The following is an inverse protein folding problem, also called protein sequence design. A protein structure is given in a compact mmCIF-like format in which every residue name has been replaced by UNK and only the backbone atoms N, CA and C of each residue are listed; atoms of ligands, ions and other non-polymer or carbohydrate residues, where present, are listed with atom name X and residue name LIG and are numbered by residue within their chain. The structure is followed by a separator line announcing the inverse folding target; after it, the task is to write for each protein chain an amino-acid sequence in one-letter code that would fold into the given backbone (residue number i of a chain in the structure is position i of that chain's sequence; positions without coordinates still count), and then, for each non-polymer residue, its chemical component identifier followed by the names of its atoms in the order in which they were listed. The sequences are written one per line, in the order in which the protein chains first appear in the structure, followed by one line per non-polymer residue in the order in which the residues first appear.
data_IF_835860915975
#
_entry.id   IF_835860915975
#
_cell.length_a   1.000
_cell.length_b   1.000
_cell.length_c   1.000
_cell.angle_alpha   90.00
_cell.angle_beta   90.00
_cell.angle_gamma   90.00
#
_symmetry.space_group_name_H-M   'P 1'
#
loop_
_entity.id
_entity.type
_entity.pdbx_description
1 polymer ?
#
# COMPACT_ATOMS: atom_id res chain seq x y z
N UNK A 1 -1.32 -14.63 -25.98
CA UNK A 1 -0.08 -15.47 -25.80
C UNK A 1 0.83 -14.78 -26.10
N UNK A 2 1.93 -14.20 -25.08
CA UNK A 2 3.27 -13.89 -25.95
C UNK A 2 4.32 -14.88 -25.49
N UNK A 3 5.12 -15.68 -25.78
CA UNK A 3 6.33 -16.85 -25.73
C UNK A 3 7.13 -17.57 -26.80
N UNK A 4 8.00 -18.52 -26.21
CA UNK A 4 8.88 -18.95 -26.79
C UNK A 4 8.53 -20.29 -26.94
N UNK A 5 8.24 -20.81 -28.63
CA UNK A 5 7.61 -21.90 -28.93
C UNK A 5 8.32 -23.25 -28.03
N UNK A 6 7.39 -24.02 -26.68
CA UNK A 6 7.85 -24.86 -25.88
C UNK A 6 7.38 -26.26 -26.94
N UNK A 7 8.01 -27.33 -27.32
CA UNK A 7 7.15 -28.49 -27.93
C UNK A 7 6.71 -28.89 -26.64
N UNK A 8 5.63 -29.51 -26.96
CA UNK A 8 4.41 -29.93 -26.35
C UNK A 8 3.29 -30.41 -26.75
N UNK A 9 2.08 -31.11 -26.46
CA UNK A 9 0.86 -31.30 -26.76
C UNK A 9 0.07 -30.08 -26.76
N UNK A 10 -0.45 -30.16 -28.49
CA UNK A 10 -1.31 -28.87 -28.52
C UNK A 10 -2.38 -29.12 -28.85
N UNK A 11 -2.96 -27.84 -27.96
CA UNK A 11 -4.86 -28.33 -27.94
C UNK A 11 -5.53 -27.24 -28.69
N UNK A 12 -5.42 -25.99 -29.02
CA UNK A 12 -5.89 -25.00 -30.26
C UNK A 12 -4.86 -24.02 -30.33
N UNK A 13 -4.67 -23.61 -31.91
CA UNK A 13 -4.36 -23.05 -32.57
C UNK A 13 -5.03 -21.53 -32.66
N UNK A 14 -4.82 -20.14 -32.36
CA UNK A 14 -4.88 -18.91 -32.46
C UNK A 14 -4.16 -18.25 -33.47
N UNK A 15 -4.71 -17.70 -34.46
CA UNK A 15 -4.31 -17.16 -35.62
C UNK A 15 -3.24 -16.25 -35.37
N UNK A 16 -1.80 -16.22 -35.33
CA UNK A 16 -0.97 -15.47 -35.30
C UNK A 16 -0.99 -14.02 -35.71
N UNK A 17 -0.73 -12.97 -35.47
CA UNK A 17 -0.35 -11.54 -35.90
C UNK A 17 0.78 -11.30 -35.90
N UNK A 18 1.91 -11.10 -36.78
CA UNK A 18 2.45 -10.43 -36.83
C UNK A 18 2.77 -8.88 -36.47
N UNK A 19 3.60 -8.61 -35.58
CA UNK A 19 3.77 -7.25 -34.76
C UNK A 19 5.01 -6.62 -35.86
N UNK A 20 4.68 -5.18 -36.42
CA UNK A 20 5.89 -4.65 -36.89
C UNK A 20 7.24 -4.83 -36.05
N UNK A 21 8.25 -4.56 -36.68
CA UNK A 21 9.53 -4.63 -37.06
C UNK A 21 9.89 -3.61 -35.47
N UNK A 22 9.60 -3.05 -34.74
CA UNK A 22 9.46 -2.34 -33.39
C UNK A 22 9.19 -3.76 -32.40
N UNK A 23 8.52 -4.92 -32.52
CA UNK A 23 8.60 -6.00 -31.50
C UNK A 23 9.25 -6.54 -32.43
N UNK A 24 10.23 -7.36 -32.78
CA UNK A 24 11.10 -8.37 -33.50
C UNK A 24 11.33 -9.31 -31.79
N UNK A 25 10.51 -10.70 -31.98
CA UNK A 25 11.02 -11.72 -30.61
C UNK A 25 9.75 -12.00 -29.78
N UNK A 26 8.50 -10.75 -29.73
CA UNK A 26 7.05 -10.99 -29.72
C UNK A 26 5.88 -11.71 -30.11
N UNK A 27 5.60 -12.61 -30.64
CA UNK A 27 4.77 -13.70 -31.43
C UNK A 27 3.46 -13.06 -30.68
N UNK A 28 1.99 -12.66 -30.72
CA UNK A 28 0.83 -12.39 -30.63
C UNK A 28 0.01 -13.60 -31.21
N UNK A 29 -0.11 -14.98 -30.36
CA UNK A 29 -1.08 -15.86 -30.78
C UNK A 29 -0.18 -16.96 -31.20
N UNK A 30 -0.76 -18.41 -32.02
CA UNK A 30 0.15 -19.48 -31.98
C UNK A 30 -0.55 -20.33 -31.25
N UNK A 31 0.01 -21.87 -31.70
CA UNK A 31 0.10 -23.37 -30.61
C UNK A 31 -0.24 -22.90 -29.34
N UNK A 32 -1.39 -23.29 -28.42
CA UNK A 32 -1.42 -23.29 -27.10
C UNK A 32 -1.40 -24.75 -26.97
N UNK A 33 -0.24 -25.24 -25.83
CA UNK A 33 0.33 -26.52 -25.71
C UNK A 33 0.37 -26.70 -24.11
N UNK A 34 -0.20 -27.86 -23.64
CA UNK A 34 -0.94 -28.13 -22.47
C UNK A 34 0.46 -27.46 -21.56
N UNK A 35 1.45 -27.76 -21.46
CA UNK A 35 2.87 -27.52 -21.03
C UNK A 35 3.28 -25.72 -20.76
N UNK A 36 2.72 -24.85 -21.46
CA UNK A 36 2.92 -23.74 -21.66
C UNK A 36 1.68 -23.16 -20.65
N UNK A 37 0.46 -23.65 -20.45
CA UNK A 37 -0.61 -22.94 -19.72
C UNK A 37 -0.09 -23.81 -18.31
N UNK A 38 0.51 -24.97 -18.03
CA UNK A 38 0.68 -25.50 -16.98
C UNK A 38 1.91 -24.26 -15.85
N UNK A 39 2.76 -24.05 -17.28
CA UNK A 39 3.93 -23.11 -17.01
C UNK A 39 3.64 -21.41 -16.52
N UNK A 40 2.15 -20.91 -17.56
CA UNK A 40 1.97 -19.68 -17.21
C UNK A 40 0.91 -19.75 -15.66
N UNK A 41 0.37 -20.79 -15.39
CA UNK A 41 -0.36 -21.15 -14.44
C UNK A 41 0.69 -21.02 -12.98
N UNK A 42 1.38 -21.39 -12.92
CA UNK A 42 2.47 -21.07 -12.12
C UNK A 42 3.03 -19.98 -11.83
N UNK A 43 3.98 -19.31 -13.27
CA UNK A 43 3.61 -17.87 -13.04
C UNK A 43 2.50 -16.95 -12.56
N UNK A 44 1.18 -16.85 -12.88
CA UNK A 44 0.05 -16.58 -12.80
C UNK A 44 0.09 -16.28 -10.79
N UNK A 45 0.42 -17.24 -10.01
CA UNK A 45 0.38 -18.23 -8.70
C UNK A 45 1.23 -17.32 -8.21
N UNK A 46 2.74 -16.91 -8.81
CA UNK A 46 3.34 -16.06 -8.08
C UNK A 46 3.21 -15.06 -8.33
N UNK A 47 2.58 -14.22 -9.18
CA UNK A 47 2.54 -13.23 -9.31
C UNK A 47 1.05 -12.53 -8.10
N UNK A 48 0.15 -13.45 -8.41
CA UNK A 48 -0.99 -13.46 -7.49
C UNK A 48 -0.58 -13.53 -5.97
N UNK A 49 0.46 -14.08 -6.07
CA UNK A 49 1.04 -14.25 -4.12
C UNK A 49 1.63 -13.01 -4.31
N UNK A 50 2.41 -11.93 -4.65
CA UNK A 50 2.88 -11.06 -4.91
C UNK A 50 1.46 -9.60 -4.49
N UNK A 51 1.10 -9.80 -5.52
CA UNK A 51 0.17 -8.88 -4.81
C UNK A 51 -0.62 -8.85 -3.82
N UNK A 52 -0.77 -10.43 -3.31
CA UNK A 52 -1.32 -10.13 -1.93
C UNK A 52 -0.63 -10.16 -0.50
N UNK A 53 0.49 -10.37 -0.70
CA UNK A 53 1.87 -10.07 0.01
C UNK A 53 1.48 -8.30 0.42
N UNK A 54 1.64 -7.66 -0.87
CA UNK A 54 1.48 -5.92 -1.23
C UNK A 54 0.13 -5.49 -0.28
N UNK A 55 -0.76 -6.07 -0.67
CA UNK A 55 -2.29 -6.04 -0.23
C UNK A 55 -2.09 -6.33 0.87
N UNK A 56 -2.02 -6.97 1.82
CA UNK A 56 -2.17 -7.54 2.98
C UNK A 56 -1.24 -6.81 3.74
N UNK A 57 0.11 -6.43 3.70
CA UNK A 57 1.11 -5.51 4.01
C UNK A 57 0.38 -4.02 4.18
N UNK A 58 -0.05 -3.21 2.85
CA UNK A 58 -0.86 -2.11 2.77
C UNK A 58 -2.27 -2.31 3.96
N UNK A 59 -2.98 -3.40 3.75
CA UNK A 59 -4.31 -3.32 4.72
C UNK A 59 -3.53 -3.41 6.37
N UNK A 60 -2.71 -3.75 6.72
CA UNK A 60 -2.14 -3.97 7.79
C UNK A 60 -1.37 -2.82 8.50
N UNK A 61 -1.14 -1.77 7.49
CA UNK A 61 -0.01 -1.06 7.86
C UNK A 61 -0.81 0.74 8.17
N UNK A 62 -0.99 0.74 9.94
CA UNK A 62 -1.66 1.87 10.09
C UNK A 62 -0.60 3.09 9.62
N UNK A 63 -0.47 3.86 9.07
CA UNK A 63 0.35 5.15 8.63
C UNK A 63 1.09 5.56 10.17
N UNK A 64 -0.13 5.67 11.02
CA UNK A 64 0.21 6.16 12.60
C UNK A 64 1.06 5.34 13.84
N UNK A 65 1.14 3.93 13.31
CA UNK A 65 1.62 2.60 14.18
C UNK A 65 3.05 2.64 13.80
N UNK A 66 3.55 2.34 12.21
CA UNK A 66 4.52 3.23 11.55
C UNK A 66 5.80 4.09 12.18
N UNK A 67 5.53 5.19 12.38
CA UNK A 67 5.87 6.60 13.05
C UNK A 67 6.19 6.17 14.48
N UNK A 68 5.50 5.62 15.12
CA UNK A 68 5.64 5.27 16.31
C UNK A 68 6.82 4.41 16.83
N UNK A 69 7.53 4.09 15.74
CA UNK A 69 8.65 2.50 15.93
C UNK A 69 9.36 3.50 16.12
N UNK A 70 9.77 4.68 15.30
CA UNK A 70 11.15 5.77 15.10
C UNK A 70 11.57 6.09 16.41
N UNK A 71 13.32 5.59 16.75
CA UNK A 71 13.65 6.00 17.97
C UNK A 71 13.58 7.66 18.23
N UNK A 72 13.74 7.68 19.61
CA UNK A 72 13.72 8.76 20.24
C UNK A 72 14.52 10.20 19.77
N UNK A 73 15.11 10.09 18.80
CA UNK A 73 16.20 10.66 18.33
C UNK A 73 15.20 11.58 16.96
N UNK A 74 14.31 10.98 16.83
CA UNK A 74 13.26 11.37 15.50
C UNK A 74 12.34 11.38 15.86
N UNK A 75 11.78 11.63 17.01
CA UNK A 75 10.54 11.84 17.58
C UNK A 75 9.59 13.39 16.56
N UNK A 76 10.34 14.31 16.61
CA UNK A 76 9.99 15.73 15.79
C UNK A 76 9.37 15.32 14.92
N UNK A 77 10.11 14.32 14.18
CA UNK A 77 9.87 13.81 12.32
C UNK A 77 8.77 13.19 12.17
N UNK A 78 8.95 11.75 13.57
CA UNK A 78 7.55 11.10 13.84
C UNK A 78 6.24 11.42 14.19
N UNK A 79 6.53 12.69 14.66
CA UNK A 79 5.45 13.70 14.81
C UNK A 79 4.40 14.61 13.90
N UNK A 80 5.69 14.83 13.10
CA UNK A 80 5.28 15.98 12.08
C UNK A 80 4.71 15.02 10.92
N UNK A 81 5.00 13.96 10.96
CA UNK A 81 4.74 12.78 9.51
C UNK A 81 3.25 12.36 10.26
N UNK A 82 3.12 12.24 11.53
CA UNK A 82 1.48 12.02 11.95
C UNK A 82 0.10 12.72 11.88
N UNK A 83 1.05 13.73 11.98
CA UNK A 83 -0.27 15.10 11.88
C UNK A 83 0.06 15.56 10.33
N UNK A 84 0.78 15.45 9.54
CA UNK A 84 0.41 15.18 8.06
C UNK A 84 -0.55 14.67 7.47
N UNK A 85 -0.19 12.90 7.70
CA UNK A 85 -1.00 12.27 7.29
C UNK A 85 -2.28 12.66 7.85
N UNK A 86 -2.56 12.98 9.43
CA UNK A 86 -4.17 13.04 9.20
C UNK A 86 -4.18 14.53 8.27
N UNK A 87 -3.84 15.44 8.52
CA UNK A 87 -4.03 16.99 8.05
C UNK A 87 -4.45 16.57 6.23
N UNK A 88 -3.86 15.74 5.91
CA UNK A 88 -3.63 15.41 4.28
C UNK A 88 -5.37 15.24 4.01
N UNK A 89 -6.08 14.29 4.62
CA UNK A 89 -7.57 13.35 4.44
C UNK A 89 -8.39 15.26 4.36
N UNK A 90 -8.42 15.42 5.24
CA UNK A 90 -9.02 17.17 5.93
C UNK A 90 -8.95 18.39 4.93
N UNK A 91 -7.23 18.68 4.62
CA UNK A 91 -7.19 19.91 3.63
C UNK A 91 -8.18 19.35 2.23
N UNK A 92 -7.85 17.84 1.67
CA UNK A 92 -8.94 17.08 0.58
C UNK A 92 -10.67 17.55 1.07
N UNK A 93 -10.66 17.19 2.06
CA UNK A 93 -12.46 17.80 2.21
C UNK A 93 -12.51 19.01 2.40
N UNK A 94 -11.62 19.95 2.81
CA UNK A 94 -11.85 21.55 2.63
C UNK A 94 -11.96 21.57 0.96
N UNK A 95 -11.01 21.31 0.48
CA UNK A 95 -10.98 21.95 -1.19
C UNK A 95 -12.17 21.56 -2.07
N UNK A 96 -12.61 20.38 -1.55
CA UNK A 96 -13.54 19.77 -2.38
C UNK A 96 -14.71 20.81 -1.89
N UNK A 97 -14.86 21.14 -0.46
CA UNK A 97 -16.05 21.72 0.21
C UNK A 97 -16.01 23.17 -0.80
N UNK A 98 -14.99 23.71 -1.46
CA UNK A 98 -14.87 25.05 -1.78
C UNK A 98 -15.04 25.26 -3.27
N UNK A 99 -14.26 23.95 -4.03
CA UNK A 99 -14.83 23.45 -4.98
C UNK A 99 -16.63 23.30 -5.54
N UNK A 100 -17.34 22.64 -4.44
CA UNK A 100 -18.60 22.57 -4.36
C UNK A 100 -19.49 23.85 -4.39
N UNK A 101 -19.14 25.13 -3.73
CA UNK A 101 -19.68 26.10 -3.11
C UNK A 101 -18.93 26.74 -4.29
N UNK A 102 -18.30 27.03 -5.23
CA UNK A 102 -18.34 27.62 -6.42
C UNK A 102 -18.56 26.87 -7.85
N UNK A 103 -18.93 25.54 -7.38
CA UNK A 103 -19.69 24.84 -8.90
C UNK A 103 -21.55 25.84 -8.67
N UNK A 104 -21.89 25.89 -7.31
CA UNK A 104 -22.88 26.22 -7.14
C UNK A 104 -23.08 27.98 -7.60
N UNK A 105 -21.85 28.59 -7.17
CA UNK A 105 -21.97 30.12 -7.65
C UNK A 105 -21.74 30.06 -9.39
N UNK A 106 -21.90 28.93 -10.27
CA UNK A 106 -21.50 29.14 -11.78
C UNK A 106 -20.06 29.72 -12.07
N UNK A 107 -18.96 29.56 -11.47
CA UNK A 107 -17.42 30.00 -11.55
C UNK A 107 -17.12 28.36 -12.41
N UNK A 108 -16.32 28.50 -13.54
CA UNK A 108 -15.43 27.59 -14.29
C UNK A 108 -14.58 27.09 -13.26
N UNK A 109 -13.72 25.69 -13.01
CA UNK A 109 -12.91 25.60 -11.95
C UNK A 109 -10.99 25.70 -12.76
N UNK A 110 -11.36 26.12 -14.21
CA UNK A 110 -9.74 26.11 -15.02
C UNK A 110 -8.90 26.76 -14.50
N UNK A 111 -7.77 27.21 -14.61
CA UNK A 111 -6.82 27.66 -14.63
C UNK A 111 -6.02 27.93 -13.20
N UNK A 112 -4.70 28.92 -13.19
CA UNK A 112 -3.88 28.84 -12.46
C UNK A 112 -4.74 30.08 -11.31
N UNK A 113 -5.36 30.84 -11.64
CA UNK A 113 -6.47 31.92 -11.09
C UNK A 113 -7.09 31.13 -10.19
N UNK A 114 -7.57 30.07 -10.39
CA UNK A 114 -8.56 29.23 -9.66
C UNK A 114 -7.81 28.65 -8.37
N UNK A 115 -6.66 27.93 -9.12
CA UNK A 115 -5.79 27.95 -8.01
C UNK A 115 -5.70 28.47 -6.77
N UNK A 116 -5.45 30.02 -6.68
CA UNK A 116 -5.27 30.52 -6.29
C UNK A 116 -6.60 31.20 -5.19
N UNK A 117 -7.63 31.17 -5.67
CA UNK A 117 -8.80 31.11 -5.12
C UNK A 117 -9.35 30.13 -4.63
N UNK A 118 -8.94 28.75 -4.42
CA UNK A 118 -8.52 27.98 -3.09
C UNK A 118 -8.01 27.79 -2.47
N UNK A 119 -6.68 27.94 -2.98
CA UNK A 119 -5.46 27.98 -2.02
C UNK A 119 -5.55 28.88 -0.55
N UNK A 120 -6.07 30.07 -0.76
CA UNK A 120 -5.64 31.12 -0.11
C UNK A 120 -6.81 31.08 1.15
N UNK A 121 -8.26 30.64 0.49
CA UNK A 121 -9.11 30.12 2.05
C UNK A 121 -8.59 28.92 2.84
N UNK A 122 -8.08 27.74 1.71
CA UNK A 122 -7.53 26.53 2.46
C UNK A 122 -6.31 26.95 3.56
N UNK A 123 -5.30 27.69 2.79
CA UNK A 123 -4.13 28.42 3.79
C UNK A 123 -4.65 29.29 5.07
N UNK A 124 -5.67 30.12 5.10
CA UNK A 124 -6.30 30.49 6.11
C UNK A 124 -6.76 30.21 6.95
N UNK A 125 -7.97 28.79 6.63
CA UNK A 125 -8.03 28.35 7.79
C UNK A 125 -7.70 26.86 8.28
N UNK A 126 -6.03 26.64 7.37
CA UNK A 126 -5.04 26.22 8.11
C UNK A 126 -4.12 26.77 9.44
N UNK A 127 -4.49 28.12 8.62
CA UNK A 127 -3.61 28.74 9.66
C UNK A 127 -3.83 28.90 11.30
N UNK A 128 -5.19 29.23 11.16
CA UNK A 128 -6.23 29.45 12.53
C UNK A 128 -5.95 28.27 13.23
N UNK A 129 -5.82 27.10 12.05
CA UNK A 129 -6.40 25.92 12.92
C UNK A 129 -5.33 25.44 13.66
N UNK A 130 -4.01 26.02 13.22
CA UNK A 130 -2.73 25.83 13.87
C UNK A 130 -2.48 26.62 14.84
N UNK A 131 -2.99 27.50 14.63
CA UNK A 131 -2.78 28.67 16.15
C UNK A 131 -3.92 28.16 17.18
N UNK A 132 -4.84 27.64 16.80
CA UNK A 132 -5.32 27.20 17.74
C UNK A 132 -4.97 26.08 18.81
N UNK A 133 -4.53 25.18 17.88
CA UNK A 133 -3.84 23.69 18.40
C UNK A 133 -2.64 24.09 19.20
N UNK A 134 -2.21 25.23 18.71
CA UNK A 134 -0.71 25.38 19.23
C UNK A 134 -0.90 26.15 20.62
N UNK A 135 -2.07 27.23 20.60
CA UNK A 135 -2.33 27.44 21.80
C UNK A 135 -3.14 26.10 22.76
N UNK A 136 -3.64 25.75 22.28
CA UNK A 136 -3.95 24.25 23.23
C UNK A 136 -2.80 23.82 23.87
N UNK A 137 -2.05 23.26 22.83
CA UNK A 137 -1.13 22.45 23.55
C UNK A 137 -0.43 23.58 24.41
N UNK A 138 0.07 24.52 24.38
CA UNK A 138 1.08 25.08 24.94
C UNK A 138 0.16 25.08 27.26
N UNK A 139 -1.44 25.49 26.44
CA UNK A 139 -2.14 25.44 27.92
C UNK A 139 -1.82 24.24 28.48
N UNK A 140 -1.52 22.97 28.25
CA UNK A 140 -1.70 21.81 28.49
C UNK A 140 -0.43 21.43 28.94
N UNK A 141 1.01 22.43 28.57
CA UNK A 141 2.01 22.49 29.13
C UNK A 141 3.43 21.40 28.17
N UNK A 142 2.29 21.65 26.98
CA UNK A 142 3.09 20.75 25.84
C UNK A 142 4.64 21.30 25.54
N UNK A 143 6.03 20.41 25.50
CA UNK A 143 7.23 20.66 25.33
C UNK A 143 7.61 21.27 26.70
N UNK A 144 7.38 21.27 28.11
CA UNK A 144 8.29 21.35 29.13
C UNK A 144 8.70 21.06 29.93
N UNK A 145 8.39 19.12 29.36
CA UNK A 145 8.99 18.49 30.19
C UNK A 145 10.09 17.62 28.89
N UNK A 146 11.15 17.00 29.31
CA UNK A 146 12.26 16.36 28.03
C UNK A 146 11.68 14.91 27.92
N UNK A 147 10.70 14.26 28.83
CA UNK A 147 10.34 12.87 29.15
C UNK A 147 8.88 12.75 29.22
N UNK A 148 7.77 13.20 28.51
CA UNK A 148 6.37 12.64 28.56
C UNK A 148 6.05 11.90 28.75
N UNK A 149 5.01 11.38 29.64
CA UNK A 149 4.48 9.87 30.31
C UNK A 149 3.50 9.63 29.13
N UNK A 150 3.39 8.11 28.42
CA UNK A 150 2.91 7.61 27.44
C UNK A 150 1.41 7.74 27.96
N UNK A 151 -0.08 8.15 27.55
CA UNK A 151 -1.13 7.87 28.08
C UNK A 151 -1.54 6.24 27.83
N UNK A 152 -0.93 5.83 26.56
CA UNK A 152 -1.27 4.16 26.12
C UNK A 152 0.06 3.91 26.04
N UNK A 153 0.37 3.25 26.63
CA UNK A 153 1.66 2.10 26.42
C UNK A 153 1.15 0.92 25.60
N UNK A 154 1.96 0.80 24.47
CA UNK A 154 1.74 -0.46 24.07
C UNK A 154 1.98 -1.74 25.21
N UNK A 155 1.13 -3.04 24.88
CA UNK A 155 1.74 -3.71 25.68
C UNK A 155 1.73 -5.14 24.87
N UNK A 156 3.69 -5.41 24.47
CA UNK A 156 3.51 -6.49 23.41
C UNK A 156 2.77 -7.87 24.24
N UNK A 157 1.64 -8.37 23.19
CA UNK A 157 1.07 -9.11 23.75
C UNK A 157 1.62 -10.94 22.81
N UNK A 158 1.34 -11.95 23.56
CA UNK A 158 2.10 -13.62 23.30
C UNK A 158 1.10 -13.07 22.03
N UNK A 159 0.13 -12.45 21.50
CA UNK A 159 -0.56 -12.74 20.63
C UNK A 159 -0.03 -12.62 18.77
N UNK A 160 0.74 -10.98 19.78
CA UNK A 160 1.49 -10.20 18.60
C UNK A 160 2.96 -11.04 18.42
N UNK A 161 3.82 -12.24 18.81
CA UNK A 161 4.70 -12.83 19.11
C UNK A 161 4.43 -14.07 18.62
N UNK A 162 3.20 -14.82 18.53
CA UNK A 162 3.04 -15.98 17.45
C UNK A 162 2.57 -15.03 16.14
N UNK A 163 1.94 -14.45 15.67
CA UNK A 163 1.47 -13.41 14.85
C UNK A 163 2.95 -13.13 13.84
N UNK A 164 3.50 -12.94 14.49
CA UNK A 164 5.26 -12.35 14.15
C UNK A 164 6.09 -13.37 13.99
N UNK A 165 6.20 -14.84 14.83
CA UNK A 165 6.99 -15.96 14.05
C UNK A 165 6.25 -16.73 12.78
N UNK A 166 4.86 -16.36 12.93
CA UNK A 166 4.29 -17.04 11.09
C UNK A 166 5.18 -16.94 10.19
N UNK A 167 5.63 -15.58 9.84
CA UNK A 167 6.19 -15.31 8.37
C UNK A 167 7.74 -16.09 8.94
N UNK A 168 8.45 -16.17 9.72
CA UNK A 168 9.77 -16.68 9.96
C UNK A 168 9.88 -17.62 9.58
N UNK A 169 8.17 -18.76 10.38
CA UNK A 169 8.45 -19.89 9.84
C UNK A 169 8.24 -20.92 8.59
N UNK A 170 7.28 -19.77 7.62
CA UNK A 170 6.98 -19.51 6.62
C UNK A 170 8.49 -19.71 5.41
N UNK A 171 9.16 -18.52 6.08
CA UNK A 171 10.54 -18.08 5.15
C UNK A 171 11.89 -19.42 5.08
N UNK A 172 11.30 -20.02 6.83
CA UNK A 172 12.22 -21.29 7.21
C UNK A 172 12.08 -22.54 6.13
N UNK A 173 10.24 -22.96 6.25
CA UNK A 173 10.06 -23.60 5.23
C UNK A 173 10.82 -23.33 3.75
N UNK A 174 10.30 -22.34 3.26
CA UNK A 174 10.62 -22.09 2.22
C UNK A 174 12.31 -22.19 1.80
N UNK A 175 13.11 -22.01 2.43
CA UNK A 175 14.43 -22.29 2.82
C UNK A 175 14.85 -23.65 2.64
N UNK A 176 14.07 -24.47 3.21
CA UNK A 176 14.14 -26.04 3.64
C UNK A 176 13.70 -26.73 2.26
N UNK A 177 12.89 -26.45 1.68
CA UNK A 177 12.08 -27.02 0.45
C UNK A 177 12.49 -26.54 -1.05
N UNK A 178 12.88 -26.59 -1.80
CA UNK A 178 13.66 -26.08 -2.92
C UNK A 178 13.24 -27.16 -4.36
N UNK A 179 12.32 -28.17 -4.22
CA UNK A 179 11.65 -28.99 -4.83
C UNK A 179 10.08 -29.49 -4.97
N UNK A 180 9.50 -28.60 -4.12
CA UNK A 180 7.92 -28.97 -3.60
C UNK A 180 7.05 -27.83 -5.34
N UNK A 181 6.73 -28.18 -6.12
CA UNK A 181 5.61 -27.95 -6.57
C UNK A 181 4.78 -25.99 -6.38
N UNK A 182 5.19 -25.59 -7.11
CA UNK A 182 4.49 -23.95 -6.69
C UNK A 182 3.32 -23.61 -6.46
N UNK A 183 2.54 -24.33 -6.92
CA UNK A 183 0.84 -24.98 -5.93
C UNK A 183 1.42 -25.15 -4.34
N UNK A 184 1.77 -25.48 -3.88
CA UNK A 184 1.76 -25.78 -2.37
C UNK A 184 2.83 -24.24 -1.68
N UNK A 185 3.45 -23.78 -2.77
CA UNK A 185 4.01 -22.80 -2.01
C UNK A 185 3.51 -21.70 -1.96
N UNK A 186 2.38 -21.33 -2.86
CA UNK A 186 1.49 -20.23 -2.70
C UNK A 186 0.35 -20.67 -1.72
N UNK A 187 -0.28 -21.83 -1.51
CA UNK A 187 -1.24 -22.59 -0.19
C UNK A 187 -0.02 -21.95 1.27
N UNK A 188 0.99 -22.10 1.16
CA UNK A 188 1.75 -21.84 2.56
C UNK A 188 1.92 -20.19 2.81
N UNK A 189 2.43 -19.68 1.78
CA UNK A 189 2.52 -18.07 1.54
C UNK A 189 0.86 -17.27 1.75
N UNK A 190 -0.11 -18.04 1.43
CA UNK A 190 -1.71 -17.48 1.51
C UNK A 190 -1.66 -17.85 3.25
N UNK A 191 -1.37 -18.69 3.79
CA UNK A 191 -1.67 -19.12 5.19
C UNK A 191 -0.88 -18.23 5.99
N UNK A 192 0.51 -18.04 5.64
CA UNK A 192 1.05 -17.12 5.93
C UNK A 192 1.03 -15.46 6.28
N UNK A 193 -0.03 -15.18 5.44
CA UNK A 193 -0.12 -13.58 4.97
C UNK A 193 -1.61 -13.47 5.67
N UNK A 194 -2.54 -15.05 5.66
CA UNK A 194 -4.35 -14.36 6.44
C UNK A 194 -4.03 -15.15 7.55
N UNK A 195 -3.33 -15.67 8.41
CA UNK A 195 -2.61 -15.44 10.28
C UNK A 195 -3.16 -14.71 10.33
N UNK A 196 -2.00 -13.60 10.57
CA UNK A 196 -2.13 -12.27 11.33
C UNK A 196 -4.04 -11.44 10.51
N UNK A 197 -4.59 -11.82 9.93
CA UNK A 197 -5.60 -10.86 9.24
C UNK A 197 -7.02 -11.55 10.09
N UNK A 198 -6.88 -13.01 10.68
CA UNK A 198 -8.15 -13.20 11.31
C UNK A 198 -8.47 -13.16 12.67
N UNK A 199 -7.65 -12.20 13.36
CA UNK A 199 -7.40 -11.93 14.92
C UNK A 199 -7.36 -10.73 15.43
N UNK A 200 -8.01 -9.76 14.29
CA UNK A 200 -8.08 -8.67 14.53
C UNK A 200 -9.73 -8.26 15.22
#
# INVERSE_FOLDING_TARGET
IIGVPMPGQVLFTIPSITLPDLFVGVRLGGDVTSQRLSTAFDEAILLVALILIFAAASALSNPHELLRVLPRKYYGIGLATVIASSVAPQSARSIERVRAARRLRGESSTGIASFRKVGIPVLEESLERSIDLAASLESRGYGYFPNPSRYRPHSWRLRETVALSSPIYAFISLLLLPSISSALFAGLLLIAVIAPGFIS
#
